data_IF_178861598847
#
_entry.id   IF_178861598847
#
_cell.length_a   1.000
_cell.length_b   1.000
_cell.length_c   1.000
_cell.angle_alpha   90.00
_cell.angle_beta   90.00
_cell.angle_gamma   90.00
#
_symmetry.space_group_name_H-M   'P 1'
#
loop_
_entity.id
_entity.type
_entity.pdbx_description
1 polymer ?
#
# COMPACT_ATOMS: atom_id res chain seq x y z
N UNK A 1 53.46 -14.83 -47.32
CA UNK A 1 52.56 -14.69 -45.49
C UNK A 1 51.46 -14.59 -45.38
N UNK A 2 50.84 -16.00 -44.69
CA UNK A 2 49.88 -16.21 -44.10
C UNK A 2 48.72 -14.65 -43.30
N UNK A 3 47.44 -15.01 -43.78
CA UNK A 3 46.84 -15.53 -42.95
C UNK A 3 45.04 -15.71 -43.79
N UNK A 4 44.77 -16.87 -43.79
CA UNK A 4 43.08 -16.70 -44.24
C UNK A 4 42.19 -16.09 -43.52
N UNK A 5 41.18 -15.95 -43.80
CA UNK A 5 40.10 -15.65 -43.28
C UNK A 5 39.07 -16.34 -43.99
N UNK A 6 38.35 -17.34 -42.84
CA UNK A 6 36.78 -17.92 -43.96
C UNK A 6 35.28 -17.31 -43.32
N UNK A 7 34.48 -17.02 -44.23
CA UNK A 7 33.21 -17.20 -44.36
C UNK A 7 32.36 -17.01 -42.49
N UNK A 8 31.43 -15.98 -43.00
CA UNK A 8 30.24 -16.72 -42.56
C UNK A 8 29.66 -16.07 -40.90
N UNK A 9 28.86 -15.15 -41.49
CA UNK A 9 27.54 -15.19 -40.48
C UNK A 9 26.29 -13.91 -41.12
N UNK A 10 25.38 -14.60 -41.62
CA UNK A 10 24.67 -13.71 -42.12
C UNK A 10 22.95 -14.76 -41.38
N UNK A 11 22.61 -14.48 -40.28
CA UNK A 11 21.81 -14.98 -39.13
C UNK A 11 21.95 -14.03 -37.75
N UNK A 12 21.76 -12.71 -37.50
CA UNK A 12 21.53 -12.28 -36.60
C UNK A 12 20.45 -10.93 -36.42
N UNK A 13 20.06 -10.76 -37.73
CA UNK A 13 18.87 -9.19 -37.68
C UNK A 13 17.59 -9.33 -37.11
N UNK A 14 17.14 -10.68 -36.24
CA UNK A 14 15.38 -10.57 -35.32
C UNK A 14 15.59 -10.85 -34.20
N UNK A 15 16.74 -10.61 -33.18
CA UNK A 15 17.02 -10.76 -31.95
C UNK A 15 16.92 -9.29 -31.08
N UNK A 16 17.14 -8.04 -31.88
CA UNK A 16 17.28 -6.54 -31.11
C UNK A 16 16.27 -5.98 -31.14
N UNK A 17 15.20 -6.58 -31.67
CA UNK A 17 14.03 -5.50 -31.56
C UNK A 17 12.96 -5.73 -30.33
N UNK A 18 13.28 -6.87 -29.88
CA UNK A 18 12.36 -7.35 -28.38
C UNK A 18 13.26 -7.01 -27.03
N UNK A 19 14.49 -5.97 -27.22
CA UNK A 19 14.80 -5.51 -26.06
C UNK A 19 14.89 -3.79 -25.69
N UNK A 20 14.14 -3.45 -26.60
CA UNK A 20 14.18 -1.79 -26.51
C UNK A 20 12.94 -1.17 -26.12
N UNK A 21 11.89 -2.14 -25.51
CA UNK A 21 10.39 -2.01 -25.50
C UNK A 21 10.36 -1.18 -23.87
N UNK A 22 11.17 -0.35 -23.29
CA UNK A 22 11.03 0.18 -21.88
C UNK A 22 11.73 1.13 -22.11
N UNK A 23 11.28 1.94 -23.13
CA UNK A 23 11.22 3.76 -23.21
C UNK A 23 10.36 4.23 -23.89
N UNK A 24 9.21 4.59 -23.09
CA UNK A 24 8.24 5.09 -23.30
C UNK A 24 8.37 5.95 -24.14
N UNK A 25 7.61 6.49 -25.48
CA UNK A 25 7.69 7.70 -26.11
C UNK A 25 7.61 8.75 -25.14
N UNK A 26 8.66 9.29 -25.48
CA UNK A 26 8.28 10.68 -25.10
C UNK A 26 7.39 11.80 -26.13
N UNK A 27 6.14 11.04 -26.30
CA UNK A 27 5.32 12.41 -26.89
C UNK A 27 5.38 13.69 -26.03
N UNK A 28 6.27 14.53 -27.02
CA UNK A 28 6.11 16.05 -26.54
C UNK A 28 4.23 16.19 -26.34
N UNK A 29 3.67 16.34 -25.23
CA UNK A 29 2.43 16.27 -24.99
C UNK A 29 2.67 17.99 -24.35
N UNK A 30 2.63 18.79 -25.32
CA UNK A 30 1.94 20.40 -25.09
C UNK A 30 0.98 20.55 -23.59
N UNK A 31 1.32 20.83 -22.53
CA UNK A 31 0.18 20.77 -21.21
C UNK A 31 -0.45 21.41 -21.76
N UNK A 32 -1.90 21.13 -22.19
CA UNK A 32 -3.03 21.51 -22.03
C UNK A 32 -3.73 20.71 -21.22
N UNK A 33 -3.69 21.45 -19.96
CA UNK A 33 -4.30 21.43 -18.57
C UNK A 33 -5.59 21.02 -18.49
N UNK A 34 -6.37 20.00 -18.90
CA UNK A 34 -7.99 19.64 -19.21
C UNK A 34 -8.24 19.35 -17.23
N UNK A 35 -8.92 20.33 -16.81
CA UNK A 35 -9.42 20.06 -15.56
C UNK A 35 -10.57 19.02 -15.64
N UNK A 36 -10.40 18.09 -15.44
CA UNK A 36 -11.32 17.22 -15.36
C UNK A 36 -12.39 17.58 -14.17
N UNK A 37 -13.20 18.02 -14.48
CA UNK A 37 -14.44 18.18 -13.60
C UNK A 37 -15.09 17.08 -13.38
N UNK A 38 -14.99 17.22 -11.69
CA UNK A 38 -15.89 15.72 -11.03
C UNK A 38 -16.00 16.18 -10.52
N UNK A 39 -17.72 16.51 -10.64
CA UNK A 39 -19.11 17.11 -10.42
C UNK A 39 -18.36 16.73 -8.56
N UNK A 40 -18.92 17.35 -7.24
CA UNK A 40 -18.79 17.12 -6.08
C UNK A 40 -20.25 16.25 -6.13
N UNK A 41 -20.48 15.07 -5.68
CA UNK A 41 -21.21 14.60 -4.95
C UNK A 41 -21.82 15.71 -3.72
N UNK A 42 -22.64 16.25 -3.97
CA UNK A 42 -23.24 17.35 -2.19
C UNK A 42 -23.90 15.82 -1.53
N UNK A 43 -23.76 15.38 -0.31
CA UNK A 43 -24.67 15.37 0.48
C UNK A 43 -25.38 15.98 1.15
N UNK A 44 -27.02 16.38 0.79
CA UNK A 44 -27.92 16.90 1.64
C UNK A 44 -28.42 15.61 2.56
N UNK A 45 -27.75 16.28 4.11
CA UNK A 45 -28.92 15.94 5.14
C UNK A 45 -30.34 16.64 4.70
N UNK A 46 -31.63 15.93 5.14
CA UNK A 46 -32.48 16.39 5.38
C UNK A 46 -33.87 15.48 6.27
N UNK A 47 -33.57 15.85 7.14
CA UNK A 47 -34.74 15.49 8.33
C UNK A 47 -36.52 15.13 7.62
N UNK A 48 -36.81 14.20 8.08
CA UNK A 48 -38.55 14.19 8.74
C UNK A 48 -38.99 14.13 7.18
N UNK A 49 -40.00 13.46 7.14
CA UNK A 49 -41.86 12.78 7.22
C UNK A 49 -42.37 12.08 7.96
N UNK A 50 -43.30 12.42 8.50
CA UNK A 50 -44.24 11.34 9.51
C UNK A 50 -45.20 10.88 7.95
N UNK A 51 -45.29 9.67 8.22
CA UNK A 51 -46.65 8.97 7.70
C UNK A 51 -47.10 7.41 8.58
N UNK A 52 -47.63 8.03 9.46
CA UNK A 52 -48.96 6.85 10.07
C UNK A 52 -49.65 6.31 8.79
N UNK A 53 -49.29 5.10 8.62
CA UNK A 53 -50.59 4.07 8.34
C UNK A 53 -51.02 3.09 9.61
N UNK A 54 -52.50 3.48 9.68
CA UNK A 54 -53.11 2.69 10.51
C UNK A 54 -53.66 1.72 10.00
N UNK A 55 -53.55 0.87 10.80
CA UNK A 55 -54.49 -0.85 11.39
C UNK A 55 -55.84 -0.67 10.42
N UNK A 56 -56.01 -1.43 9.98
CA UNK A 56 -57.48 -1.81 9.92
C UNK A 56 -57.22 -3.60 9.71
N UNK A 57 -57.92 -4.43 10.06
CA UNK A 57 -58.67 -5.95 9.56
C UNK A 57 -58.68 -6.37 8.47
N UNK A 58 -57.88 -7.72 8.35
CA UNK A 58 -58.94 -8.55 8.02
C UNK A 58 -58.68 -10.09 9.06
N UNK A 59 -59.58 -10.18 10.05
CA UNK A 59 -59.81 -12.21 10.67
C UNK A 59 -60.29 -12.52 9.64
N UNK A 60 -59.59 -13.71 9.50
CA UNK A 60 -60.67 -14.74 9.63
C UNK A 60 -59.61 -16.15 9.82
N UNK A 61 -59.87 -16.84 11.42
CA UNK A 61 -59.90 -18.23 11.44
C UNK A 61 -58.52 -19.71 11.14
N UNK A 62 -57.79 -19.59 12.31
CA UNK A 62 -57.99 -20.90 13.29
C UNK A 62 -58.38 -22.38 12.24
N UNK A 63 -57.63 -22.95 11.81
CA UNK A 63 -57.38 -24.41 11.52
C UNK A 63 -56.36 -24.99 11.95
N UNK A 64 -55.74 -25.95 13.42
CA UNK A 64 -54.92 -26.71 13.69
C UNK A 64 -54.54 -27.42 13.16
N UNK A 65 -53.32 -27.77 12.32
CA UNK A 65 -52.34 -28.60 12.13
C UNK A 65 -51.00 -28.71 12.35
N UNK A 66 -50.47 -29.59 13.30
CA UNK A 66 -49.71 -29.74 13.94
C UNK A 66 -48.36 -30.71 12.47
N UNK A 67 -48.14 -29.72 11.73
CA UNK A 67 -46.61 -29.75 10.70
C UNK A 67 -45.83 -28.73 11.45
N UNK A 68 -44.92 -29.04 11.65
CA UNK A 68 -43.53 -28.36 12.35
C UNK A 68 -42.75 -27.88 10.38
N UNK A 69 -43.01 -26.76 9.78
CA UNK A 69 -42.41 -26.84 8.31
C UNK A 69 -41.30 -25.87 8.95
N UNK A 70 -40.01 -27.20 8.86
CA UNK A 70 -38.86 -27.00 9.22
C UNK A 70 -38.48 -26.18 7.53
N UNK A 71 -38.37 -24.61 8.40
CA UNK A 71 -37.78 -23.90 7.81
C UNK A 71 -36.61 -24.05 7.39
N UNK A 72 -35.81 -24.41 6.69
CA UNK A 72 -34.90 -25.07 5.79
C UNK A 72 -34.48 -23.95 5.15
N UNK A 73 -34.54 -22.81 5.83
CA UNK A 73 -33.68 -21.64 5.10
C UNK A 73 -32.64 -22.18 4.41
N UNK A 74 -32.84 -22.13 2.96
CA UNK A 74 -31.70 -22.66 2.21
C UNK A 74 -30.52 -21.77 2.20
N UNK A 75 -29.78 -22.88 3.48
CA UNK A 75 -28.25 -21.85 3.15
C UNK A 75 -27.77 -21.98 2.18
N UNK A 76 -27.83 -20.81 1.15
CA UNK A 76 -27.07 -20.42 0.08
C UNK A 76 -25.65 -21.02 0.56
N UNK A 77 -25.31 -21.93 -0.54
CA UNK A 77 -24.06 -22.41 -0.24
C UNK A 77 -22.73 -21.95 -0.53
N UNK A 78 -22.05 -21.10 0.55
CA UNK A 78 -21.26 -19.76 0.17
C UNK A 78 -20.21 -20.71 -0.76
N UNK A 79 -20.23 -19.91 -1.70
CA UNK A 79 -18.99 -20.41 -3.33
C UNK A 79 -17.95 -20.77 -2.11
N UNK A 80 -17.32 -19.99 -1.41
CA UNK A 80 -15.60 -19.69 -1.73
C UNK A 80 -15.56 -20.07 0.42
N UNK A 81 -14.37 -20.53 0.21
CA UNK A 81 -13.66 -21.35 2.02
C UNK A 81 -12.55 -20.57 2.22
N UNK A 82 -11.96 -20.17 3.07
CA UNK A 82 -10.80 -19.92 3.74
C UNK A 82 -10.00 -21.20 4.00
N UNK A 83 -9.14 -21.40 3.89
CA UNK A 83 -7.93 -22.30 4.17
C UNK A 83 -6.09 -21.36 4.21
N UNK A 84 -5.97 -22.02 5.52
CA UNK A 84 -4.99 -21.47 6.20
C UNK A 84 -3.74 -21.98 5.34
N UNK A 85 -2.40 -21.06 5.60
CA UNK A 85 -1.47 -20.83 5.01
C UNK A 85 -0.45 -20.58 5.86
N UNK A 86 0.99 -20.69 5.90
CA UNK A 86 2.16 -20.64 6.60
C UNK A 86 2.62 -20.12 5.77
N UNK A 87 3.87 -19.07 6.45
CA UNK A 87 4.70 -18.08 5.74
C UNK A 87 6.17 -19.37 5.12
N UNK A 88 6.53 -20.70 5.97
CA UNK A 88 7.56 -21.43 6.11
C UNK A 88 7.13 -22.64 4.81
N UNK A 89 6.37 -22.79 4.79
CA UNK A 89 5.95 -24.07 3.88
C UNK A 89 5.15 -23.72 2.39
N UNK A 90 4.22 -22.35 2.78
CA UNK A 90 3.44 -22.10 1.41
C UNK A 90 3.98 -21.25 0.50
N UNK A 91 4.71 -19.71 1.37
CA UNK A 91 4.78 -18.40 0.56
C UNK A 91 6.24 -18.38 0.51
N UNK A 92 7.33 -18.68 1.21
CA UNK A 92 8.82 -18.24 1.19
C UNK A 92 9.14 -18.98 0.70
N UNK A 93 9.45 -20.13 -0.39
CA UNK A 93 10.13 -20.08 -1.30
C UNK A 93 9.36 -20.13 -3.00
N UNK A 94 8.63 -18.71 -2.81
CA UNK A 94 8.06 -18.39 -3.99
C UNK A 94 7.86 -17.31 -4.32
N UNK A 95 8.03 -16.30 -2.89
CA UNK A 95 7.80 -14.96 -2.75
C UNK A 95 9.13 -14.29 -2.39
N UNK A 96 9.40 -12.78 -3.37
CA UNK A 96 10.76 -12.29 -2.88
C UNK A 96 10.72 -11.96 -1.47
N UNK A 97 9.94 -11.65 -1.08
CA UNK A 97 9.67 -10.19 0.36
C UNK A 97 10.18 -11.93 1.38
N UNK A 98 10.66 -11.49 2.17
CA UNK A 98 11.06 -12.26 3.84
C UNK A 98 10.96 -11.18 5.04
N UNK A 99 10.99 -12.04 5.90
CA UNK A 99 11.15 -11.41 7.58
C UNK A 99 12.33 -10.44 7.87
N UNK A 100 12.40 -9.30 8.45
CA UNK A 100 11.34 -8.95 8.78
C UNK A 100 10.38 -7.78 7.91
N UNK A 101 10.62 -7.73 6.63
CA UNK A 101 9.75 -6.78 5.79
C UNK A 101 8.40 -7.64 5.51
N UNK A 102 8.17 -8.72 5.45
CA UNK A 102 7.10 -9.51 5.19
C UNK A 102 6.63 -9.51 6.49
N UNK A 103 5.21 -8.63 6.74
CA UNK A 103 5.12 -8.68 8.62
C UNK A 103 3.51 -9.17 8.45
N UNK A 104 3.08 -10.13 7.78
CA UNK A 104 1.72 -10.79 7.88
C UNK A 104 1.51 -12.15 8.45
N UNK A 105 0.24 -12.42 9.05
CA UNK A 105 0.29 -13.22 10.15
C UNK A 105 -1.09 -13.79 9.82
N UNK A 106 -1.34 -14.81 10.25
CA UNK A 106 -2.76 -15.41 10.05
C UNK A 106 -3.54 -15.64 8.39
N UNK A 107 -2.75 -15.85 7.80
CA UNK A 107 -2.74 -15.86 6.37
C UNK A 107 -3.64 -17.11 6.25
N UNK A 108 -4.55 -16.77 5.28
CA UNK A 108 -5.71 -17.92 4.33
C UNK A 108 -6.19 -17.55 3.17
N UNK A 109 -6.06 -18.49 2.32
CA UNK A 109 -5.96 -18.13 1.07
C UNK A 109 -7.72 -18.67 0.66
N UNK A 110 -8.82 -17.41 0.46
CA UNK A 110 -9.84 -17.21 -0.28
C UNK A 110 -10.25 -18.14 -1.48
N UNK A 111 -10.37 -19.38 -1.26
CA UNK A 111 -10.56 -20.49 -2.36
C UNK A 111 -12.40 -20.36 -3.02
N UNK A 112 -12.29 -20.44 -4.35
CA UNK A 112 -13.71 -21.10 -4.80
C UNK A 112 -13.48 -22.52 -4.72
N UNK A 113 -15.24 -22.46 -4.23
CA UNK A 113 -15.16 -24.07 -4.20
C UNK A 113 -15.56 -24.76 -5.02
N UNK A 114 -16.21 -24.60 -6.24
CA UNK A 114 -16.58 -24.81 -7.59
C UNK A 114 -15.18 -25.51 -8.13
N UNK A 115 -14.27 -24.02 -8.40
CA UNK A 115 -13.47 -24.13 -9.49
C UNK A 115 -12.01 -25.12 -8.87
N UNK A 116 -11.90 -24.67 -6.96
CA UNK A 116 -10.64 -24.92 -6.36
C UNK A 116 -9.73 -23.79 -6.60
N UNK A 117 -10.01 -22.68 -7.71
CA UNK A 117 -8.54 -21.24 -7.69
C UNK A 117 -9.30 -20.72 -6.40
N UNK A 118 -7.61 -20.08 -6.05
CA UNK A 118 -7.45 -18.64 -5.31
C UNK A 118 -7.72 -17.65 -5.56
N UNK A 119 -8.83 -16.91 -4.98
CA UNK A 119 -9.50 -16.01 -5.75
C UNK A 119 -8.59 -14.29 -4.85
N UNK A 120 -8.29 -15.03 -3.66
CA UNK A 120 -7.61 -13.68 -2.82
C UNK A 120 -7.02 -14.78 -1.41
N UNK A 121 -6.61 -13.41 -0.46
CA UNK A 121 -6.17 -13.72 0.49
C UNK A 121 -7.03 -12.91 1.74
N UNK A 122 -7.12 -13.51 3.44
CA UNK A 122 -7.25 -12.64 3.93
C UNK A 122 -5.80 -12.89 5.40
N UNK A 123 -5.62 -11.85 6.16
CA UNK A 123 -4.40 -11.97 7.21
C UNK A 123 -4.82 -11.26 7.89
N UNK A 124 -3.64 -10.81 9.05
CA UNK A 124 -3.85 -9.38 9.86
C UNK A 124 -1.98 -8.90 9.20
N UNK A 125 -1.79 -7.93 9.66
CA UNK A 125 -0.40 -7.13 9.87
C UNK A 125 0.01 -6.51 11.26
N UNK A 126 1.10 -6.53 11.69
CA UNK A 126 1.50 -6.26 12.40
C UNK A 126 2.04 -4.73 11.96
N UNK A 127 1.56 -3.89 13.02
CA UNK A 127 2.32 -2.33 12.45
C UNK A 127 3.37 -1.83 13.26
N UNK A 128 4.08 -1.56 12.21
CA UNK A 128 6.01 -1.60 12.77
C UNK A 128 6.15 -0.05 12.67
N UNK A 129 5.74 0.56 11.66
CA UNK A 129 6.35 1.66 10.69
C UNK A 129 5.65 3.12 11.73
N UNK A 130 6.41 4.08 12.19
CA UNK A 130 6.09 5.01 12.90
C UNK A 130 4.94 5.90 12.02
N UNK A 131 4.30 6.66 12.79
CA UNK A 131 2.97 7.48 12.41
C UNK A 131 3.92 8.77 11.35
N UNK A 132 4.73 9.41 11.97
CA UNK A 132 5.46 10.34 11.61
C UNK A 132 4.73 11.52 11.83
N UNK A 133 4.31 12.52 10.90
CA UNK A 133 3.39 13.66 10.76
C UNK A 133 1.57 13.63 11.07
N UNK A 134 1.50 12.16 10.16
CA UNK A 134 0.17 11.68 10.06
C UNK A 134 -0.79 11.54 11.12
N UNK A 135 -2.14 11.92 11.06
CA UNK A 135 -2.94 11.30 11.76
C UNK A 135 -3.77 10.06 11.60
N UNK A 136 -3.51 9.11 11.86
CA UNK A 136 -4.35 7.85 11.35
C UNK A 136 -3.49 6.53 12.11
N UNK A 137 -4.20 5.73 12.95
CA UNK A 137 -3.62 4.37 13.54
C UNK A 137 -3.18 3.87 12.68
N UNK A 138 -2.95 3.60 11.35
CA UNK A 138 -2.28 3.12 10.21
C UNK A 138 -1.68 4.12 9.25
N UNK A 139 -0.31 4.78 9.39
CA UNK A 139 0.74 5.54 8.46
C UNK A 139 0.38 4.72 7.33
N UNK A 140 0.18 5.64 6.19
CA UNK A 140 0.08 5.03 4.76
C UNK A 140 1.55 4.38 4.36
N UNK A 141 2.74 4.85 4.86
CA UNK A 141 3.77 3.77 4.48
C UNK A 141 3.23 2.35 4.93
N UNK A 142 3.19 2.41 6.33
CA UNK A 142 2.14 0.65 6.97
C UNK A 142 1.43 0.10 6.07
N UNK A 143 0.59 0.96 5.30
CA UNK A 143 -0.51 0.69 4.59
C UNK A 143 -0.09 0.10 2.98
N UNK A 144 1.12 0.63 2.45
CA UNK A 144 1.97 0.58 1.38
C UNK A 144 2.77 -0.80 1.33
N UNK A 145 3.60 -0.96 2.91
CA UNK A 145 4.03 -1.99 3.21
C UNK A 145 3.07 -3.81 3.11
N UNK A 146 2.12 -3.49 3.53
CA UNK A 146 0.97 -4.68 3.83
C UNK A 146 0.26 -4.45 2.60
N UNK A 147 0.11 -3.55 1.35
CA UNK A 147 -0.44 -3.87 0.42
C UNK A 147 0.34 -4.44 -0.35
N UNK A 148 1.89 -3.98 -0.42
CA UNK A 148 2.90 -4.52 -1.49
C UNK A 148 2.95 -6.28 -1.15
N UNK A 149 2.69 -6.38 0.35
CA UNK A 149 3.22 -7.94 0.99
C UNK A 149 2.08 -8.70 0.26
N UNK A 150 0.79 -8.57 0.96
CA UNK A 150 -0.36 -8.93 0.65
C UNK A 150 -1.26 -9.53 -1.19
N UNK A 151 -0.61 -7.94 -1.22
CA UNK A 151 -0.54 -8.26 -3.34
C UNK A 151 0.08 -9.50 -3.64
N UNK A 152 1.13 -8.90 -3.43
CA UNK A 152 2.27 -10.14 -4.25
C UNK A 152 1.66 -11.61 -3.99
N UNK A 153 1.57 -11.62 -2.65
CA UNK A 153 1.40 -13.08 -2.47
C UNK A 153 -0.41 -13.42 -3.06
N UNK A 154 -1.10 -12.55 -2.97
CA UNK A 154 -2.62 -12.67 -3.98
C UNK A 154 -2.43 -13.30 -5.20
N UNK A 155 -1.14 -12.34 -5.92
CA UNK A 155 -0.62 -12.84 -7.41
C UNK A 155 0.04 -13.62 -7.40
N UNK A 156 0.54 -14.26 -5.92
CA UNK A 156 1.61 -15.45 -6.26
C UNK A 156 0.92 -16.75 -6.47
N UNK A 157 -0.13 -16.65 -5.52
CA UNK A 157 -1.20 -17.89 -5.38
C UNK A 157 -2.15 -17.82 -6.80
N UNK A 158 -2.70 -16.54 -7.22
CA UNK A 158 -2.93 -17.03 -8.67
C UNK A 158 -2.15 -17.29 -10.09
N UNK A 159 -0.94 -17.09 -9.46
CA UNK A 159 0.15 -17.37 -10.46
C UNK A 159 0.02 -19.09 -11.37
N UNK A 160 -0.19 -19.05 -12.10
CA UNK A 160 -0.12 -20.90 -12.78
C UNK A 160 1.36 -21.20 -12.33
N UNK A 161 2.14 -20.77 -12.56
CA UNK A 161 3.63 -21.41 -12.23
C UNK A 161 4.30 -20.47 -10.98
N UNK A 162 3.90 -21.97 -10.27
CA UNK A 162 4.60 -22.28 -8.79
C UNK A 162 6.30 -22.36 -9.05
N UNK A 163 6.86 -21.26 -9.10
CA UNK A 163 7.88 -20.47 -8.95
C UNK A 163 8.23 -19.33 -8.15
N UNK A 164 9.84 -18.62 -8.09
CA UNK A 164 10.08 -17.29 -7.93
C UNK A 164 9.63 -16.18 -8.67
N UNK A 165 8.60 -15.44 -8.19
CA UNK A 165 8.38 -14.35 -9.25
C UNK A 165 8.61 -13.21 -8.07
N UNK A 166 8.86 -11.93 -8.94
CA UNK A 166 8.95 -10.21 -8.30
C UNK A 166 7.88 -9.86 -8.59
N UNK A 167 6.93 -8.82 -8.13
CA UNK A 167 5.78 -8.55 -7.86
C UNK A 167 6.05 -6.99 -8.01
N UNK A 168 7.06 -5.86 -8.48
CA UNK A 168 6.97 -4.64 -7.91
C UNK A 168 5.82 -3.80 -8.49
N UNK A 169 5.31 -2.93 -8.05
CA UNK A 169 4.27 -2.19 -8.27
C UNK A 169 4.74 -1.06 -9.62
N UNK A 170 3.33 -0.98 -10.79
CA UNK A 170 3.98 -0.37 -11.35
C UNK A 170 3.08 1.26 -11.35
N UNK A 171 2.10 0.78 -10.90
CA UNK A 171 1.12 2.00 -10.75
C UNK A 171 -0.19 1.78 -9.24
N UNK A 172 -0.07 2.59 -8.23
CA UNK A 172 -0.88 2.13 -7.48
C UNK A 172 -1.87 3.69 -6.89
N UNK A 173 -2.96 3.44 -6.43
CA UNK A 173 -3.87 4.73 -5.92
C UNK A 173 -4.94 3.96 -4.56
N UNK A 174 -4.27 4.71 -3.62
CA UNK A 174 -5.31 4.62 -2.51
C UNK A 174 -6.09 5.53 -2.44
N UNK A 175 -7.07 5.35 -1.41
CA UNK A 175 -8.20 6.07 -1.47
C UNK A 175 -8.39 5.61 0.84
N UNK A 176 -8.84 6.71 1.28
CA UNK A 176 -9.35 6.37 2.88
C UNK A 176 -10.85 7.05 3.06
N UNK A 177 -11.31 5.59 3.63
CA UNK A 177 -12.62 5.91 3.88
C UNK A 177 -12.75 5.83 5.43
N UNK A 178 -13.62 6.69 5.98
CA UNK A 178 -14.10 6.49 7.29
C UNK A 178 -15.11 5.38 7.92
N UNK A 179 -15.57 4.83 7.23
CA UNK A 179 -16.33 3.88 7.23
C UNK A 179 -15.47 2.97 7.44
N UNK A 180 -15.75 1.90 8.37
CA UNK A 180 -15.64 0.57 9.16
C UNK A 180 -16.40 -0.73 8.45
N UNK A 181 -16.23 -1.76 8.51
CA UNK A 181 -17.05 -3.32 8.34
C UNK A 181 -17.01 -3.95 6.83
N UNK A 182 -16.45 -2.67 5.88
CA UNK A 182 -15.96 -3.36 4.65
C UNK A 182 -15.71 -5.23 4.99
N UNK A 183 -14.82 -5.21 5.04
CA UNK A 183 -13.74 -6.30 5.36
C UNK A 183 -15.00 -7.31 6.09
N UNK A 184 -15.81 -6.93 6.80
CA UNK A 184 -16.54 -8.02 7.70
C UNK A 184 -17.73 -8.67 6.13
N UNK A 185 -18.38 -7.20 5.93
CA UNK A 185 -19.06 -7.58 4.89
C UNK A 185 -18.47 -8.70 4.14
N UNK A 186 -17.41 -8.76 3.42
CA UNK A 186 -16.70 -10.15 2.49
C UNK A 186 -16.36 -10.71 2.75
N UNK A 187 -16.20 -10.61 4.36
CA UNK A 187 -16.29 -12.32 4.82
C UNK A 187 -17.04 -12.98 5.26
N UNK A 188 -18.12 -11.86 5.58
CA UNK A 188 -19.61 -12.95 5.68
C UNK A 188 -19.75 -13.49 4.76
N UNK A 189 -19.48 -13.36 3.46
CA UNK A 189 -19.76 -14.45 2.11
C UNK A 189 -18.93 -15.35 2.09
N UNK A 190 -17.66 -15.58 3.08
CA UNK A 190 -16.82 -16.59 2.77
C UNK A 190 -17.17 -17.53 4.27
N UNK A 191 -16.98 -18.81 3.22
CA UNK A 191 -17.23 -20.35 5.08
C UNK A 191 -15.91 -19.82 5.46
N UNK A 192 -15.86 -19.87 6.98
CA UNK A 192 -14.76 -19.85 7.39
C UNK A 192 -15.19 -18.12 7.95
N UNK A 193 -15.05 -17.13 7.23
CA UNK A 193 -15.17 -15.55 7.53
C UNK A 193 -15.32 -15.11 8.68
N UNK A 194 -16.46 -15.91 9.40
CA UNK A 194 -16.44 -15.13 10.87
C UNK A 194 -16.76 -15.61 11.71
N UNK A 195 -15.81 -16.75 11.63
CA UNK A 195 -14.57 -17.15 12.52
C UNK A 195 -13.07 -16.65 12.49
N UNK A 196 -12.95 -16.95 11.34
CA UNK A 196 -11.42 -15.51 11.18
C UNK A 196 -11.59 -14.29 11.59
N UNK A 197 -12.72 -13.69 11.46
CA UNK A 197 -12.94 -12.04 12.17
C UNK A 197 -12.69 -12.22 13.48
N UNK A 198 -13.68 -13.09 13.91
CA UNK A 198 -13.75 -13.48 15.32
C UNK A 198 -12.52 -13.89 16.15
N UNK A 199 -11.05 -14.26 15.67
CA UNK A 199 -10.51 -14.69 16.43
C UNK A 199 -9.34 -13.62 16.00
N UNK A 200 -9.45 -12.38 15.83
CA UNK A 200 -8.83 -11.23 15.48
C UNK A 200 -8.42 -10.59 16.90
N UNK A 201 -7.08 -10.49 17.95
CA UNK A 201 -6.98 -10.12 19.12
C UNK A 201 -6.07 -8.60 18.74
N UNK A 202 -6.74 -7.81 19.77
CA UNK A 202 -5.88 -6.39 19.45
C UNK A 202 -6.28 -5.62 18.63
N UNK A 203 -5.41 -4.85 17.97
CA UNK A 203 -5.38 -3.87 17.12
C UNK A 203 -5.31 -4.08 16.09
N UNK A 204 -4.48 -5.17 15.61
CA UNK A 204 -4.01 -5.30 14.36
C UNK A 204 -4.75 -5.35 13.64
N UNK A 205 -4.32 -4.91 11.63
CA UNK A 205 -5.34 -4.24 10.84
C UNK A 205 -6.29 -5.56 10.36
N UNK A 206 -7.14 -5.60 10.00
CA UNK A 206 -7.33 -6.88 9.33
C UNK A 206 -7.49 -6.38 7.56
N UNK A 207 -6.47 -7.55 6.78
CA UNK A 207 -6.04 -7.61 5.38
C UNK A 207 -6.58 -8.15 4.52
N UNK A 208 -7.54 -8.06 3.54
CA UNK A 208 -8.31 -8.72 2.28
C UNK A 208 -7.64 -8.10 0.94
N UNK A 209 -6.76 -9.17 0.31
CA UNK A 209 -6.14 -8.77 -0.90
C UNK A 209 -6.47 -9.70 -2.13
N UNK A 210 -7.16 -9.07 -3.18
CA UNK A 210 -7.65 -9.87 -4.36
C UNK A 210 -7.25 -9.76 -5.67
N UNK A 211 -6.45 -10.46 -6.22
CA UNK A 211 -6.04 -10.40 -7.67
C UNK A 211 -7.19 -10.70 -8.51
N UNK A 212 -7.41 -9.71 -8.83
CA UNK A 212 -9.06 -9.35 -10.01
C UNK A 212 -8.17 -9.52 -11.30
N UNK A 213 -7.43 -9.69 -11.33
CA UNK A 213 -6.95 -9.90 -12.95
C UNK A 213 -5.60 -10.06 -12.68
N UNK A 214 -5.29 -11.44 -13.62
CA UNK A 214 -3.73 -11.74 -13.64
C UNK A 214 -3.35 -12.37 -15.23
N UNK A 215 -2.36 -11.69 -15.73
CA UNK A 215 -1.73 -12.42 -17.24
C UNK A 215 -0.12 -12.46 -17.05
N UNK A 216 0.32 -13.30 -18.05
CA UNK A 216 1.70 -13.49 -18.28
C UNK A 216 2.70 -12.20 -17.58
N UNK A 217 2.28 -11.21 -17.59
CA UNK A 217 3.21 -9.93 -17.17
C UNK A 217 2.64 -8.74 -15.96
N UNK A 218 1.44 -8.89 -15.73
CA UNK A 218 0.38 -7.86 -15.24
C UNK A 218 -0.56 -8.39 -14.11
N UNK A 219 -0.27 -8.03 -12.76
CA UNK A 219 -1.75 -8.86 -12.15
C UNK A 219 -1.87 -7.52 -11.32
N UNK A 220 -2.91 -7.34 -11.46
CA UNK A 220 -4.18 -6.29 -10.83
C UNK A 220 -5.05 -7.00 -9.09
N UNK A 221 -4.63 -5.98 -8.72
CA UNK A 221 -4.99 -6.16 -7.28
C UNK A 221 -5.84 -5.00 -6.60
N UNK A 222 -6.98 -5.58 -5.90
CA UNK A 222 -7.93 -4.84 -5.16
C UNK A 222 -7.40 -5.26 -3.61
N UNK A 223 -6.72 -4.08 -2.32
CA UNK A 223 -6.64 -4.02 -1.42
C UNK A 223 -7.63 -3.72 -0.11
N UNK A 224 -7.89 -4.19 0.13
CA UNK A 224 -8.92 -3.39 1.61
C UNK A 224 -8.04 -3.84 3.04
N UNK A 225 -7.90 -2.78 3.90
CA UNK A 225 -6.96 -2.61 5.20
C UNK A 225 -8.00 -2.19 6.08
N UNK A 226 -8.11 -2.73 7.41
CA UNK A 226 -8.85 -1.57 8.06
C UNK A 226 -8.63 -1.96 9.56
N UNK A 227 -8.43 -1.24 10.55
CA UNK A 227 -8.66 -1.15 11.95
C UNK A 227 -9.37 -0.28 12.54
N UNK A 228 -9.24 0.07 13.78
CA UNK A 228 -10.01 1.19 14.69
C UNK A 228 -9.98 2.67 13.66
N UNK A 229 -9.59 2.62 12.77
CA UNK A 229 -9.70 4.41 12.01
C UNK A 229 -10.75 4.46 11.42
N UNK A 230 -10.14 3.47 10.49
CA UNK A 230 -11.60 3.56 8.87
C UNK A 230 -10.78 2.48 7.96
N UNK A 231 -11.16 2.66 7.15
CA UNK A 231 -10.83 1.39 5.40
C UNK A 231 -9.73 1.91 4.54
N UNK A 232 -8.95 1.61 4.86
CA UNK A 232 -8.14 1.88 3.46
C UNK A 232 -7.99 1.02 2.25
N UNK A 233 -9.17 1.62 0.88
CA UNK A 233 -8.72 0.99 -0.36
C UNK A 233 -7.76 1.56 -0.95
N UNK A 234 -7.32 0.16 -1.67
CA UNK A 234 -6.03 0.52 -2.68
C UNK A 234 -5.95 -0.29 -4.13
N UNK A 235 -5.83 0.23 -4.85
CA UNK A 235 -5.59 -0.38 -6.19
C UNK A 235 -4.15 -0.29 -6.40
N UNK A 236 -3.88 -1.88 -7.13
CA UNK A 236 -2.60 -1.54 -7.57
C UNK A 236 -2.08 -2.75 -8.69
N UNK A 237 -1.45 -2.14 -9.54
CA UNK A 237 -0.85 -2.97 -10.65
C UNK A 237 0.48 -3.55 -10.47
N UNK A 238 0.84 -4.74 -10.73
CA UNK A 238 1.92 -5.16 -9.61
C UNK A 238 2.41 -5.75 -11.41
N UNK A 239 3.82 -5.65 -11.56
CA UNK A 239 4.78 -6.21 -12.65
C UNK A 239 4.95 -7.77 -12.42
N UNK A 240 4.75 -9.29 -13.42
CA UNK A 240 4.84 -10.15 -13.19
C UNK A 240 6.32 -10.59 -13.57
N UNK A 241 7.37 -10.79 -12.76
CA UNK A 241 8.89 -10.99 -13.51
C UNK A 241 9.19 -12.16 -12.55
N UNK A 242 9.51 -13.03 -13.69
CA UNK A 242 10.57 -14.37 -13.74
C UNK A 242 11.77 -14.49 -12.87
N UNK A 243 12.40 -14.81 -11.70
CA UNK A 243 13.76 -14.18 -10.48
C UNK A 243 14.23 -14.35 -11.93
N UNK A 244 14.76 -15.42 -13.12
CA UNK A 244 15.97 -15.47 -13.86
C UNK A 244 15.55 -13.91 -14.93
N UNK A 245 14.62 -13.04 -15.46
CA UNK A 245 15.17 -12.10 -15.79
C UNK A 245 14.82 -10.90 -14.83
N UNK A 246 14.41 -10.64 -13.40
CA UNK A 246 14.77 -9.77 -12.77
C UNK A 246 16.21 -10.51 -12.48
N UNK A 247 16.41 -11.30 -12.19
CA UNK A 247 18.58 -11.24 -12.09
C UNK A 247 19.17 -10.66 -13.37
N UNK A 248 18.91 -11.33 -14.43
CA UNK A 248 19.37 -10.87 -15.65
C UNK A 248 19.97 -8.99 -15.95
N UNK A 249 18.15 -8.09 -15.24
CA UNK A 249 18.04 -7.03 -15.59
C UNK A 249 19.48 -6.74 -14.54
N UNK A 250 18.96 -7.10 -13.02
CA UNK A 250 19.37 -6.57 -11.51
C UNK A 250 20.61 -7.64 -11.10
N UNK A 251 21.49 -8.02 -11.70
CA UNK A 251 22.39 -9.03 -10.84
C UNK A 251 22.30 -8.80 -9.24
N UNK A 252 22.46 -10.03 -8.19
CA UNK A 252 22.38 -9.73 -7.45
C UNK A 252 23.80 -9.74 -6.98
N UNK A 253 24.52 -9.25 -5.68
CA UNK A 253 25.61 -9.06 -5.42
C UNK A 253 26.29 -10.12 -4.75
N UNK A 254 27.74 -10.25 -5.43
CA UNK A 254 28.51 -11.95 -5.63
C UNK A 254 28.29 -12.00 -3.95
N UNK A 255 28.26 -11.35 -2.65
CA UNK A 255 28.47 -11.56 -1.49
C UNK A 255 27.46 -10.97 -1.22
N UNK A 256 26.14 -11.16 -0.56
CA UNK A 256 25.25 -11.06 0.18
C UNK A 256 26.06 -10.47 1.53
N UNK A 257 25.73 -9.25 2.05
CA UNK A 257 26.26 -8.59 3.17
C UNK A 257 25.42 -9.60 4.26
N UNK A 258 26.44 -10.00 5.38
CA UNK A 258 25.28 -10.53 6.57
C UNK A 258 24.70 -9.62 7.02
N UNK A 259 24.61 -8.15 6.83
CA UNK A 259 23.60 -7.35 7.34
C UNK A 259 22.08 -7.28 6.97
N UNK A 260 22.16 -7.86 5.53
CA UNK A 260 21.33 -7.98 4.54
C UNK A 260 20.53 -9.24 4.67
N UNK A 261 21.03 -10.32 5.21
CA UNK A 261 20.19 -11.49 5.31
C UNK A 261 19.16 -11.36 6.47
N UNK A 262 17.90 -11.69 5.87
CA UNK A 262 16.67 -11.91 7.18
C UNK A 262 17.35 -12.05 8.59
N UNK A 263 16.66 -11.43 9.21
CA UNK A 263 17.34 -11.79 11.23
C UNK A 263 15.86 -12.64 11.64
N UNK A 264 16.36 -13.54 11.99
CA UNK A 264 15.60 -14.87 12.64
C UNK A 264 14.56 -14.16 13.88
N UNK A 265 13.36 -14.30 13.70
CA UNK A 265 11.82 -14.32 15.01
C UNK A 265 12.84 -13.92 16.30
N UNK A 266 13.68 -14.82 16.75
CA UNK A 266 14.84 -14.44 18.10
C UNK A 266 15.86 -13.46 18.06
N UNK A 267 16.19 -12.97 16.76
CA UNK A 267 17.22 -11.82 16.79
C UNK A 267 16.59 -10.85 16.49
N UNK A 268 15.29 -10.79 16.18
CA UNK A 268 14.29 -9.56 15.75
C UNK A 268 14.00 -9.54 17.29
N UNK A 269 13.47 -9.99 18.14
CA UNK A 269 13.13 -10.47 19.32
C UNK A 269 14.27 -9.47 20.31
N UNK A 270 15.19 -9.26 19.87
CA UNK A 270 16.54 -8.65 20.65
C UNK A 270 17.20 -7.56 19.94
N UNK A 271 16.34 -6.96 18.98
CA UNK A 271 16.24 -5.66 18.14
C UNK A 271 15.82 -4.39 19.65
N UNK A 272 15.64 -3.27 19.71
CA UNK A 272 15.35 -2.11 20.45
C UNK A 272 14.78 -1.90 19.02
N UNK A 273 13.16 -1.64 19.65
CA UNK A 273 11.91 -1.53 18.78
C UNK A 273 11.74 -3.04 18.21
N UNK A 274 12.07 -3.82 17.85
CA UNK A 274 11.22 -5.42 17.49
C UNK A 274 12.18 -5.62 15.86
N UNK A 275 11.98 -4.11 15.34
CA UNK A 275 12.22 -3.98 13.63
C UNK A 275 13.10 -3.58 13.15
N UNK A 276 13.84 -3.38 12.01
CA UNK A 276 14.41 -2.41 11.59
C UNK A 276 13.82 -1.38 10.72
N UNK A 277 12.22 -1.62 11.07
CA UNK A 277 11.37 -0.57 10.39
C UNK A 277 10.70 0.17 11.21
N UNK A 278 10.91 0.20 12.82
CA UNK A 278 10.34 0.73 13.61
C UNK A 278 11.32 2.09 13.92
N UNK A 279 12.40 1.89 13.50
CA UNK A 279 13.40 2.91 13.88
C UNK A 279 14.03 3.44 12.59
N UNK A 280 13.26 4.81 11.76
CA UNK A 280 13.25 4.95 10.74
C UNK A 280 14.75 6.55 10.93
N UNK A 281 15.66 6.44 9.97
CA UNK A 281 16.71 7.75 10.13
C UNK A 281 16.11 9.28 9.34
N UNK A 282 16.82 9.96 10.39
CA UNK A 282 16.20 11.52 9.75
C UNK A 282 16.50 12.17 8.66
N UNK A 283 15.86 13.02 7.70
CA UNK A 283 15.91 13.41 6.69
C UNK A 283 16.97 14.58 7.22
N UNK A 284 18.00 15.21 6.19
CA UNK A 284 18.71 15.75 6.49
C UNK A 284 18.77 16.79 5.10
N UNK A 285 19.57 17.69 5.30
CA UNK A 285 20.07 19.11 3.83
C UNK A 285 18.46 19.43 3.48
N UNK A 286 17.72 19.78 5.04
CA UNK A 286 16.03 20.20 4.17
C UNK A 286 16.02 21.78 3.62
N UNK A 287 15.94 22.19 2.14
CA UNK A 287 15.50 23.32 1.70
C UNK A 287 14.57 23.56 1.38
N UNK A 288 14.12 24.91 1.35
CA UNK A 288 12.43 25.38 1.22
C UNK A 288 12.94 26.70 -0.05
N UNK A 289 11.50 26.30 -0.67
CA UNK A 289 11.10 27.45 -1.34
C UNK A 289 9.72 27.48 -2.08
N UNK A 290 10.04 29.02 -1.50
CA UNK A 290 8.55 29.35 -2.02
C UNK A 290 8.10 29.90 -3.42
N UNK A 291 6.87 29.48 -3.99
CA UNK A 291 6.72 29.81 -5.09
C UNK A 291 5.56 30.67 -5.62
N UNK A 292 4.70 31.04 -6.93
CA UNK A 292 3.71 31.84 -6.79
C UNK A 292 3.03 32.84 -5.50
N UNK A 293 3.81 33.74 -5.24
CA UNK A 293 3.84 34.83 -4.42
C UNK A 293 3.29 34.16 -2.86
N UNK A 294 3.96 33.03 -2.90
CA UNK A 294 3.54 32.30 -1.75
C UNK A 294 1.80 31.42 -1.90
N UNK A 295 1.93 30.84 -2.98
CA UNK A 295 0.48 30.24 -2.62
C UNK A 295 1.09 28.86 -2.82
N UNK A 296 2.55 28.40 -2.68
CA UNK A 296 2.46 27.00 -2.67
C UNK A 296 4.10 26.87 -2.10
N UNK A 297 4.31 25.86 -0.96
CA UNK A 297 5.88 25.83 -0.58
C UNK A 297 6.52 24.41 -1.02
N UNK A 298 7.59 24.70 -1.57
CA UNK A 298 8.19 23.18 -2.00
C UNK A 298 9.27 22.90 -0.97
N UNK A 299 9.24 21.75 -0.51
CA UNK A 299 10.20 21.43 0.55
C UNK A 299 11.48 20.21 -0.70
N UNK A 300 12.68 20.22 -0.08
CA UNK A 300 13.75 18.85 -0.66
C UNK A 300 13.90 18.72 0.49
N UNK A 301 14.51 17.72 1.06
CA UNK A 301 15.39 16.86 1.93
C UNK A 301 16.08 15.32 1.03
N UNK A 302 17.34 15.31 2.07
CA UNK A 302 18.30 14.21 1.62
C UNK A 302 18.25 12.84 2.49
N UNK A 303 17.81 11.66 1.86
CA UNK A 303 18.07 10.71 2.38
C UNK A 303 19.58 9.88 2.25
N UNK A 304 20.52 9.70 3.30
CA UNK A 304 21.73 9.36 3.47
C UNK A 304 21.81 8.17 2.08
N UNK A 305 22.90 7.50 1.56
CA UNK A 305 22.98 6.42 1.01
C UNK A 305 22.11 4.93 1.79
N UNK A 306 21.59 4.58 1.07
CA UNK A 306 20.96 3.39 2.05
C UNK A 306 22.01 2.46 1.58
N UNK A 307 21.84 1.53 2.94
CA UNK A 307 22.97 1.20 3.28
C UNK A 307 21.98 -0.83 2.91
N UNK A 308 22.34 -2.01 2.84
CA UNK A 308 21.59 -2.83 3.13
C UNK A 308 20.68 -4.00 4.12
N UNK A 309 21.52 -3.30 4.98
CA UNK A 309 20.37 -3.13 6.53
C UNK A 309 19.05 -2.36 6.39
N UNK A 310 18.69 -1.50 5.63
CA UNK A 310 17.68 -1.02 5.73
C UNK A 310 16.62 -1.36 4.44
N UNK A 311 17.20 -2.15 4.04
CA UNK A 311 16.36 -3.07 3.11
C UNK A 311 15.86 -4.43 3.44
N UNK A 312 16.47 -5.01 4.39
CA UNK A 312 16.27 -6.35 5.29
C UNK A 312 14.87 -7.22 4.75
N UNK A 313 15.16 -8.26 4.10
CA UNK A 313 14.00 -9.02 3.68
C UNK A 313 13.02 -8.58 2.06
N UNK A 314 14.12 -7.03 2.19
CA UNK A 314 13.13 -6.90 0.49
C UNK A 314 14.37 -6.41 -0.30
N UNK A 315 14.69 -7.17 -1.82
CA UNK A 315 14.09 -8.11 -1.44
C UNK A 315 15.15 -9.20 -1.45
N UNK A 316 14.71 -10.82 -0.57
CA UNK A 316 15.89 -11.93 -0.23
C UNK A 316 17.38 -11.61 -0.75
N UNK A 317 17.85 -11.58 -2.18
CA UNK A 317 19.29 -11.59 -2.55
C UNK A 317 19.29 -10.42 -3.03
N UNK A 318 18.60 -9.38 -3.21
CA UNK A 318 18.74 -7.99 -3.85
C UNK A 318 18.03 -6.70 -3.01
N UNK A 319 18.90 -6.28 -1.97
CA UNK A 319 18.68 -5.70 -1.31
C UNK A 319 18.18 -4.03 -2.09
N UNK A 320 17.18 -4.08 -1.63
CA UNK A 320 16.25 -2.90 -2.45
C UNK A 320 15.49 -2.14 -1.58
N UNK A 321 15.52 -0.86 -1.14
CA UNK A 321 14.66 0.12 -0.31
C UNK A 321 13.30 0.18 -0.78
N UNK A 322 12.57 -0.67 0.63
CA UNK A 322 10.94 -0.78 0.02
C UNK A 322 10.52 0.72 -0.17
N UNK A 323 9.28 0.72 -1.24
CA UNK A 323 8.55 2.06 -1.62
C UNK A 323 7.74 2.51 0.23
N UNK A 324 7.76 1.58 0.81
CA UNK A 324 6.69 1.94 1.70
C UNK A 324 7.29 2.92 2.57
N UNK A 325 8.91 2.71 3.03
CA UNK A 325 9.98 3.55 3.65
C UNK A 325 10.22 4.73 3.01
N UNK A 326 10.31 5.07 1.16
CA UNK A 326 10.50 6.24 0.67
C UNK A 326 9.07 7.47 1.15
N UNK A 327 8.19 6.63 1.06
CA UNK A 327 6.96 7.13 0.96
C UNK A 327 6.76 7.22 2.50
N UNK A 328 7.72 7.03 3.45
CA UNK A 328 7.52 7.70 4.86
C UNK A 328 8.51 8.24 5.24
N UNK A 329 9.22 8.37 4.81
CA UNK A 329 10.17 9.76 4.59
C UNK A 329 9.41 11.35 3.56
N UNK A 330 9.42 10.68 2.97
CA UNK A 330 8.22 11.82 1.79
C UNK A 330 6.85 12.35 2.87
N UNK A 331 6.20 11.50 3.50
CA UNK A 331 5.22 11.76 4.18
C UNK A 331 5.51 12.94 5.53
N UNK A 332 7.12 12.40 5.74
CA UNK A 332 7.20 13.40 7.09
C UNK A 332 7.38 14.88 6.34
N UNK A 333 8.34 14.79 5.38
CA UNK A 333 8.64 16.02 4.64
C UNK A 333 7.36 16.44 3.93
N UNK A 334 6.84 16.26 3.42
CA UNK A 334 5.07 16.64 3.33
C UNK A 334 4.73 17.42 4.83
N UNK A 335 4.79 16.71 5.79
CA UNK A 335 3.99 17.22 7.00
C UNK A 335 4.65 18.44 7.24
N UNK A 336 6.25 18.23 7.14
CA UNK A 336 7.24 19.61 8.12
C UNK A 336 6.82 20.66 7.06
N UNK A 337 6.51 20.64 5.25
CA UNK A 337 6.27 21.53 4.12
C UNK A 337 4.82 21.97 4.62
N UNK A 338 4.04 20.96 5.27
CA UNK A 338 2.41 21.62 5.58
C UNK A 338 2.41 21.82 6.95
N UNK A 339 3.02 21.94 7.64
CA UNK A 339 3.52 22.80 9.37
C UNK A 339 4.02 24.14 8.82
N UNK A 340 5.17 24.50 7.85
CA UNK A 340 5.76 25.72 7.65
C UNK A 340 5.04 26.50 6.59
N UNK A 341 4.19 26.06 5.72
CA UNK A 341 3.11 26.48 4.79
C UNK A 341 2.08 26.52 5.43
N UNK A 342 1.46 26.35 6.74
CA UNK A 342 0.49 26.77 7.39
C UNK A 342 0.19 27.76 8.56
N UNK A 343 1.46 27.27 8.92
CA UNK A 343 1.91 28.20 10.67
C UNK A 343 1.59 27.34 11.26
N UNK A 344 0.97 25.75 11.50
CA UNK A 344 0.42 25.48 12.03
C UNK A 344 1.44 24.09 12.83
N UNK A 345 1.62 23.98 14.12
CA UNK A 345 2.73 23.08 14.17
C UNK A 345 1.71 21.36 14.25
N UNK A 346 2.86 20.61 13.27
CA UNK A 346 2.21 19.26 13.13
C UNK A 346 3.22 18.14 13.52
N UNK A 347 3.50 18.18 14.76
CA UNK A 347 4.52 17.28 15.30
C UNK A 347 5.07 15.76 14.64
N UNK A 348 6.09 15.71 14.83
CA UNK A 348 6.78 14.18 14.92
C UNK A 348 5.77 13.13 15.69
N UNK A 349 5.43 12.17 15.59
CA UNK A 349 5.13 10.83 16.38
C UNK A 349 5.43 9.66 16.19
N UNK A 350 5.68 9.17 17.03
CA UNK A 350 6.27 7.36 16.66
C UNK A 350 4.84 6.66 16.78
N UNK A 351 3.93 7.00 17.09
CA UNK A 351 2.55 6.23 17.15
C UNK A 351 1.68 7.74 17.61
N UNK A 352 0.11 7.41 17.31
CA UNK A 352 -0.68 8.51 17.20
C UNK A 352 -1.33 7.87 18.45
N UNK A 353 -1.06 8.87 19.48
CA UNK A 353 -1.74 9.12 20.85
C UNK A 353 -3.38 9.73 20.63
N UNK A 354 -3.87 10.24 19.55
CA UNK A 354 -5.15 10.66 19.49
C UNK A 354 -5.24 12.44 20.06
N UNK A 355 -3.77 13.13 20.48
CA UNK A 355 -4.20 14.08 20.84
C UNK A 355 -3.33 15.28 20.40
N UNK A 356 -2.64 15.17 19.32
CA UNK A 356 -2.44 16.19 18.70
C UNK A 356 -2.62 16.25 16.92
N UNK A 357 -2.23 17.89 16.34
CA UNK A 357 -2.21 17.58 15.13
C UNK A 357 -1.83 16.96 14.02
N UNK A 358 -2.43 16.69 13.08
CA UNK A 358 -1.48 15.90 11.99
C UNK A 358 -2.77 15.88 11.31
N UNK A 359 -1.44 15.60 10.06
CA UNK A 359 -1.87 15.32 8.68
C UNK A 359 -2.73 14.11 8.05
N UNK A 360 -3.65 13.95 7.98
CA UNK A 360 -5.30 12.67 7.68
C UNK A 360 -5.01 12.90 6.06
N UNK A 361 -4.49 11.96 5.84
CA UNK A 361 -4.47 11.14 4.18
C UNK A 361 -6.25 10.75 4.00
N UNK A 362 -6.44 11.29 2.93
CA UNK A 362 -7.82 11.45 1.93
C UNK A 362 -7.17 10.14 1.00
N UNK A 363 -6.28 11.17 -0.21
CA UNK A 363 -6.27 9.89 -1.33
C UNK A 363 -4.75 10.29 -1.80
N UNK A 364 -4.21 8.84 -2.33
CA UNK A 364 -2.71 8.95 -2.40
C UNK A 364 -2.53 8.12 -4.02
N UNK A 365 -2.00 8.99 -5.37
CA UNK A 365 -1.64 8.44 -6.32
C UNK A 365 -0.13 8.00 -6.59
N UNK A 366 0.16 7.16 -7.19
CA UNK A 366 1.83 6.76 -7.33
C UNK A 366 2.50 6.20 -8.76
N UNK A 367 3.42 6.90 -8.98
CA UNK A 367 3.83 6.07 -10.66
C UNK A 367 5.26 5.79 -9.99
N UNK A 368 5.54 4.35 -9.37
CA UNK A 368 6.62 3.81 -9.61
C UNK A 368 7.79 4.12 -10.21
N UNK A 369 8.58 4.29 -10.91
CA UNK A 369 9.71 4.31 -12.36
C UNK A 369 10.62 3.76 -12.27
N UNK A 370 11.49 3.09 -11.14
CA UNK A 370 12.50 2.32 -10.86
C UNK A 370 13.07 1.98 -9.52
N UNK A 371 13.84 1.05 -9.25
CA UNK A 371 13.72 0.55 -7.86
C UNK A 371 14.97 0.93 -7.53
N UNK A 372 15.31 1.42 -6.17
CA UNK A 372 16.33 1.59 -5.50
C UNK A 372 16.89 1.05 -4.85
N UNK A 373 18.34 0.31 -5.14
CA UNK A 373 19.11 -0.68 -4.66
C UNK A 373 20.12 -0.20 -3.80
N UNK A 374 20.34 -1.24 -2.37
CA UNK A 374 21.01 -0.44 -1.71
C UNK A 374 22.68 -0.46 -2.31
N UNK A 375 23.51 1.45 -1.35
CA UNK A 375 24.82 1.05 -1.79
C UNK A 375 24.80 1.74 -3.55
N UNK A 376 23.33 2.39 -3.75
CA UNK A 376 23.66 2.88 -5.07
C UNK A 376 23.47 4.83 -4.76
N UNK A 377 23.28 4.92 -4.15
CA UNK A 377 23.76 6.51 -3.36
C UNK A 377 22.16 6.71 -2.74
N UNK A 378 22.70 8.05 -2.14
CA UNK A 378 21.40 8.69 -1.45
C UNK A 378 20.22 9.25 -2.56
N UNK A 379 19.04 9.56 -1.78
CA UNK A 379 17.67 9.91 -2.15
C UNK A 379 17.82 11.56 -2.15
N UNK A 380 17.18 12.00 -3.07
CA UNK A 380 16.87 13.71 -2.83
C UNK A 380 14.92 13.36 -2.80
N UNK A 381 14.53 13.58 -1.72
CA UNK A 381 13.36 13.86 -1.87
C UNK A 381 12.89 15.40 -2.25
N UNK A 382 11.63 15.51 -2.87
CA UNK A 382 11.03 16.98 -2.73
C UNK A 382 8.94 16.40 -3.03
N UNK A 383 8.96 17.60 -2.33
CA UNK A 383 7.66 17.58 -1.82
C UNK A 383 6.86 19.38 -1.96
N UNK A 384 5.85 19.13 -2.84
CA UNK A 384 5.39 20.87 -2.87
C UNK A 384 3.68 20.41 -2.55
N UNK A 385 3.62 21.60 -1.54
CA UNK A 385 2.12 21.64 -0.95
C UNK A 385 1.41 23.01 -1.55
N UNK A 386 0.23 22.62 -1.53
CA UNK A 386 -0.88 23.87 -2.12
C UNK A 386 -1.94 23.39 -1.67
N UNK A 387 -2.47 24.91 -0.79
CA UNK A 387 -3.71 24.96 -0.19
C UNK A 387 -4.73 24.69 -1.69
N UNK A 388 -6.09 23.63 -1.77
CA UNK A 388 -7.11 23.04 -2.54
C UNK A 388 -8.19 23.58 -2.34
N UNK A 389 -8.48 23.47 -1.01
CA UNK A 389 -10.13 24.02 -0.43
C UNK A 389 -9.76 24.66 1.10
N UNK A 390 -10.83 25.72 1.28
CA UNK A 390 -10.41 25.84 2.42
C UNK A 390 -9.54 27.08 2.93
N UNK A 391 -9.39 27.47 4.54
CA UNK A 391 -8.36 28.15 5.05
C UNK A 391 -7.26 28.22 4.85
N UNK A 392 -6.23 28.70 4.86
CA UNK A 392 -5.00 28.30 5.50
C UNK A 392 -4.63 27.81 6.72
N UNK A 393 -4.22 26.72 7.24
CA UNK A 393 -3.76 26.58 8.37
C UNK A 393 -5.21 25.99 9.20
N UNK A 394 -5.94 26.14 8.94
CA UNK A 394 -7.54 26.24 9.16
C UNK A 394 -8.06 24.51 9.48
N UNK A 395 -8.54 23.96 10.14
CA UNK A 395 -9.16 22.65 10.55
C UNK A 395 -10.01 22.25 9.48
N UNK A 396 -9.92 21.30 8.67
CA UNK A 396 -10.90 20.27 7.60
C UNK A 396 -10.54 21.52 6.22
N UNK A 397 -9.38 21.81 6.38
CA UNK A 397 -9.05 22.88 5.17
C UNK A 397 -8.06 21.48 4.20
N UNK A 398 -7.78 21.74 3.08
CA UNK A 398 -7.48 20.43 2.36
C UNK A 398 -6.63 20.60 1.51
N UNK A 399 -5.74 20.16 1.37
CA UNK A 399 -3.90 20.10 0.89
C UNK A 399 -3.60 19.03 -0.66
N UNK A 400 -2.78 19.45 -0.89
CA UNK A 400 -2.89 18.61 -2.65
C UNK A 400 -1.56 18.82 -2.22
N UNK A 401 -0.80 17.50 -2.85
CA UNK A 401 1.43 17.52 -2.94
C UNK A 401 1.36 16.84 -4.05
N UNK A 402 2.66 17.25 -4.68
CA UNK A 402 3.52 16.59 -5.83
C UNK A 402 4.38 16.82 -5.20
N UNK A 403 5.20 14.84 -5.07
CA UNK A 403 5.96 14.28 -4.24
C UNK A 403 6.60 13.88 -5.46
N UNK A 404 8.38 13.85 -5.62
CA UNK A 404 9.22 12.90 -6.06
C UNK A 404 10.30 12.65 -5.95
N UNK A 405 10.84 11.40 -5.77
CA UNK A 405 11.83 10.63 -5.45
C UNK A 405 12.80 10.38 -6.36
N UNK A 406 13.97 10.90 -6.36
CA UNK A 406 15.23 10.96 -7.31
C UNK A 406 16.73 9.95 -6.80
N UNK A 407 17.31 9.72 -7.04
CA UNK A 407 18.95 8.93 -6.75
C UNK A 407 19.63 10.20 -6.80
N UNK A 408 20.73 10.48 -6.20
CA UNK A 408 21.40 11.45 -5.75
C UNK A 408 23.04 11.56 -6.55
N UNK A 409 23.14 9.98 -6.73
CA UNK A 409 24.53 9.77 -6.92
C UNK A 409 25.29 9.42 -9.09
N UNK A 410 24.45 9.50 -9.51
CA UNK A 410 24.48 9.44 -10.77
C UNK A 410 24.58 10.59 -11.46
N UNK A 411 25.51 10.70 -12.40
CA UNK A 411 25.38 12.38 -13.35
C UNK A 411 24.03 12.58 -14.16
N UNK A 412 22.68 11.49 -14.08
CA UNK A 412 21.55 11.30 -14.82
C UNK A 412 20.67 11.30 -13.77
N UNK A 413 19.69 12.46 -12.93
CA UNK A 413 18.99 12.48 -11.88
C UNK A 413 17.92 11.54 -12.58
N UNK A 414 17.81 10.19 -12.10
CA UNK A 414 16.90 9.47 -11.79
C UNK A 414 15.86 9.40 -11.12
N UNK A 415 14.58 9.29 -11.72
CA UNK A 415 13.51 9.51 -11.28
C UNK A 415 12.74 8.22 -10.40
N UNK A 416 13.01 8.08 -8.78
CA UNK A 416 12.42 6.74 -8.78
C UNK A 416 10.98 6.18 -8.81
N UNK A 417 9.98 7.22 -8.30
CA UNK A 417 8.78 7.68 -8.45
C UNK A 417 8.38 9.15 -8.34
N UNK A 418 7.03 9.55 -8.79
CA UNK A 418 6.44 10.45 -8.82
C UNK A 418 5.27 10.25 -8.22
N UNK A 419 4.21 11.00 -7.13
CA UNK A 419 3.46 10.72 -6.70
C UNK A 419 2.54 11.90 -6.65
N UNK A 420 1.13 12.31 -6.33
CA UNK A 420 -0.07 13.30 -6.24
C UNK A 420 -0.45 12.33 -4.21
N UNK A 421 -0.98 13.62 -3.69
CA UNK A 421 -1.26 12.96 -2.61
C UNK A 421 -2.22 14.31 -2.17
N UNK A 422 -4.17 14.07 -1.53
CA UNK A 422 -4.65 15.13 -1.01
C UNK A 422 -5.16 14.43 0.28
N UNK A 423 -4.74 15.66 1.09
CA UNK A 423 -4.45 15.74 2.56
C UNK A 423 -5.66 16.62 3.19
N UNK A 424 -5.81 16.40 4.25
CA UNK A 424 -6.88 17.10 5.30
C UNK A 424 -6.13 17.35 6.32
N UNK A 425 -5.93 18.95 7.07
CA UNK A 425 -5.59 18.69 8.45
C UNK A 425 -6.34 19.13 9.37
N UNK A 426 -6.27 17.52 10.19
CA UNK A 426 -6.99 17.00 11.18
C UNK A 426 -7.37 18.21 12.29
N UNK A 427 -8.56 18.28 12.47
CA UNK A 427 -8.70 19.20 14.41
C UNK A 427 -8.30 18.24 15.28
N UNK A 428 -7.70 19.20 16.43
CA UNK A 428 -7.22 18.59 17.45
C UNK A 428 -8.23 17.85 17.94
N UNK A 429 -8.62 16.95 18.31
CA UNK A 429 -9.29 15.82 18.50
C UNK A 429 -8.42 15.99 20.47
N UNK A 430 -8.83 16.76 21.11
CA UNK A 430 -8.96 16.43 22.36
C UNK A 430 -10.04 15.11 22.91
N UNK A 431 -9.22 14.31 23.30
CA UNK A 431 -9.80 13.12 24.07
C UNK A 431 -10.60 13.49 24.67
N UNK A 432 -11.70 13.44 25.23
CA UNK A 432 -12.62 13.99 26.11
C UNK A 432 -12.33 12.75 27.17
N UNK A 433 -11.51 12.98 28.32
CA UNK A 433 -11.24 11.92 29.33
C UNK A 433 -11.66 10.77 29.26
N UNK A 434 -11.69 9.87 29.25
CA UNK A 434 -11.93 8.35 29.33
C UNK A 434 -12.40 8.24 30.57
N UNK A 435 -11.81 8.89 31.70
CA UNK A 435 -12.41 8.37 33.20
C UNK A 435 -13.34 9.63 33.81
N UNK A 436 -14.21 9.86 32.93
CA UNK A 436 -15.63 11.23 33.63
C UNK A 436 -16.40 10.09 33.41
N UNK A 437 -16.54 9.25 34.01
CA UNK A 437 -17.88 8.25 34.58
C UNK A 437 -18.07 7.88 36.21
#
# INVERSE_FOLDING_TARGET
MTFLYPASIWTAFNLLQVCTGFTVPTQQRTTAMFYRNRTTLRFQENDSNVAKVTSKDLTSTLLVDSGTPTVMAAYAKKKQSLRPLTFEVDIKDFLDNDKPYYALENEHAIVDDETGEVVGIVCTGRLEIPVGRESAGIPLAECLRHAGNAGSLAALLRNPKKKRHFYPASQYDVDVHPCKGKIKEELAKTFGGDQFYQSIKGNDPIILARCIDFSKRMAKIEFLLENDDGTWTVTFDNYVVAEALFHKKYPPPPVLPELAKPKGDSELANLKGGSPYGELGELINITRVWAFAGECLTMEATLPTTKPSDCQGHFYNNPTLPHSIMVFHNCDLIGRAMSEFTGVDIPFKQSDFGQYHGMKILSWTCLPETLHFADTGGLKLQAKVFLSEGELGEPGSTYVTESAVKQTETDQLVVVYKATGTFILNPITIASNPTAC
#
